data_IF_130972142708
#
_entry.id   IF_130972142708
#
_cell.length_a   1.000
_cell.length_b   1.000
_cell.length_c   1.000
_cell.angle_alpha   90.00
_cell.angle_beta   90.00
_cell.angle_gamma   90.00
#
_symmetry.space_group_name_H-M   'P 1'
#
loop_
_entity.id
_entity.type
_entity.pdbx_description
1 polymer ?
#
# COMPACT_ATOMS: atom_id res chain seq x y z
N UNK A 1 14.59 4.59 -40.97
CA UNK A 1 13.45 5.30 -40.17
C UNK A 1 12.73 4.49 -38.91
N UNK A 2 13.34 5.12 -37.71
CA UNK A 2 12.50 4.31 -36.93
C UNK A 2 11.19 5.05 -36.53
N UNK A 3 10.17 4.54 -36.94
CA UNK A 3 8.30 4.23 -36.91
C UNK A 3 8.35 3.68 -35.24
N UNK A 4 8.76 4.32 -34.77
CA UNK A 4 7.29 4.09 -32.95
C UNK A 4 6.58 4.17 -33.14
N UNK A 5 5.62 2.71 -33.17
CA UNK A 5 4.14 2.72 -33.50
C UNK A 5 3.66 3.12 -31.74
N UNK A 6 3.17 4.02 -31.68
CA UNK A 6 3.03 4.62 -30.25
C UNK A 6 1.40 3.75 -29.79
N UNK A 7 1.61 3.21 -29.18
CA UNK A 7 0.84 1.82 -28.50
C UNK A 7 0.00 2.73 -27.41
N UNK A 8 -1.10 3.34 -27.54
CA UNK A 8 -2.26 4.13 -26.79
C UNK A 8 -3.26 3.07 -26.14
N UNK A 9 -2.39 2.87 -24.50
CA UNK A 9 -2.98 2.09 -23.57
C UNK A 9 -4.45 2.92 -23.33
N UNK A 10 -5.23 2.63 -23.75
CA UNK A 10 -7.02 3.35 -23.69
C UNK A 10 -7.31 2.23 -22.48
N UNK A 11 -6.89 2.68 -21.04
CA UNK A 11 -7.99 1.88 -20.20
C UNK A 11 -8.76 2.92 -19.68
N UNK A 12 -9.93 2.07 -19.90
CA UNK A 12 -11.71 2.41 -19.77
C UNK A 12 -11.94 2.22 -18.08
N UNK A 13 -10.89 2.73 -17.30
CA UNK A 13 -11.08 2.90 -15.80
C UNK A 13 -12.93 3.20 -15.38
N UNK A 14 -13.81 1.79 -14.89
CA UNK A 14 -15.15 1.68 -14.54
C UNK A 14 -14.78 2.17 -12.81
N UNK A 15 -15.31 3.62 -12.22
CA UNK A 15 -15.37 3.66 -11.19
C UNK A 15 -16.48 3.19 -10.63
N UNK A 16 -15.80 1.96 -9.95
CA UNK A 16 -16.72 1.52 -8.81
C UNK A 16 -16.72 2.41 -7.58
N UNK A 17 -17.60 3.40 -7.40
CA UNK A 17 -17.77 3.85 -5.64
C UNK A 17 -17.61 2.64 -4.99
N UNK A 18 -16.68 2.90 -4.22
CA UNK A 18 -16.37 1.64 -2.95
C UNK A 18 -16.84 3.16 -1.69
N UNK A 19 -17.40 2.48 -0.66
CA UNK A 19 -17.57 2.72 0.57
C UNK A 19 -16.31 3.36 1.43
N UNK A 20 -15.99 4.32 1.78
CA UNK A 20 -14.63 4.67 2.48
C UNK A 20 -15.08 4.06 3.59
N UNK A 21 -13.32 3.92 4.06
CA UNK A 21 -13.69 2.89 5.22
C UNK A 21 -13.83 3.96 6.32
N UNK A 22 -15.02 4.27 7.06
CA UNK A 22 -15.15 5.19 7.88
C UNK A 22 -14.17 5.30 9.39
N UNK A 23 -13.68 4.88 9.50
CA UNK A 23 -12.64 4.26 11.02
C UNK A 23 -11.23 3.96 10.77
N UNK A 24 -10.74 4.09 9.43
CA UNK A 24 -9.17 4.04 9.25
C UNK A 24 -8.67 4.61 9.36
N UNK A 25 -7.32 4.61 9.86
CA UNK A 25 -6.79 5.93 10.25
C UNK A 25 -4.77 5.46 10.06
N UNK A 26 -4.33 6.05 8.77
CA UNK A 26 -2.83 6.16 8.43
C UNK A 26 -1.76 5.76 9.63
N UNK A 27 -2.11 6.98 10.98
CA UNK A 27 -1.18 7.03 12.06
C UNK A 27 -1.24 5.62 12.39
N UNK A 28 -2.27 4.76 12.85
CA UNK A 28 -2.63 3.78 13.44
C UNK A 28 -2.05 2.38 12.36
N UNK A 29 -1.83 2.79 11.34
CA UNK A 29 -1.29 1.83 10.25
C UNK A 29 0.23 1.62 10.44
N UNK A 30 1.12 2.82 10.42
CA UNK A 30 2.49 3.09 10.41
C UNK A 30 2.62 3.07 11.92
N UNK A 31 1.54 2.92 13.04
CA UNK A 31 2.59 2.46 14.63
C UNK A 31 2.43 1.01 14.31
N UNK A 32 1.35 0.43 14.11
CA UNK A 32 1.48 -1.17 13.77
C UNK A 32 2.61 -1.78 12.96
N UNK A 33 2.77 -0.59 11.65
CA UNK A 33 3.90 -1.00 10.96
C UNK A 33 5.17 -1.34 11.43
N UNK A 34 5.39 -0.16 12.49
CA UNK A 34 6.51 -0.21 13.12
C UNK A 34 6.98 -0.63 14.25
N UNK A 35 5.42 -0.91 15.00
CA UNK A 35 6.19 -1.95 16.53
C UNK A 35 5.95 -3.36 16.09
N UNK A 36 4.93 -4.01 14.88
CA UNK A 36 4.94 -5.47 14.56
C UNK A 36 5.79 -5.70 13.55
N UNK A 37 6.00 -4.67 12.39
CA UNK A 37 6.24 -5.60 11.51
C UNK A 37 7.78 -5.15 10.87
N UNK A 38 8.40 -4.20 11.24
CA UNK A 38 9.14 -3.00 10.38
C UNK A 38 10.51 -4.42 11.03
N UNK A 39 10.36 -4.40 12.23
CA UNK A 39 11.84 -6.15 12.50
C UNK A 39 12.02 -6.82 11.98
N UNK A 40 10.87 -7.07 10.81
CA UNK A 40 10.54 -8.76 10.29
C UNK A 40 10.52 -8.26 8.54
N UNK A 41 10.13 -7.37 7.90
CA UNK A 41 10.33 -6.37 6.97
C UNK A 41 11.24 -5.90 6.22
N UNK A 42 11.65 -6.33 5.38
CA UNK A 42 12.94 -6.33 4.81
C UNK A 42 13.42 -4.98 3.93
N UNK A 43 11.96 -4.25 4.07
CA UNK A 43 12.08 -2.24 3.65
C UNK A 43 12.80 -1.93 5.28
N UNK A 44 12.80 -2.32 5.78
CA UNK A 44 13.80 -1.66 7.14
C UNK A 44 12.55 -0.23 7.52
N UNK A 45 11.87 0.72 6.85
CA UNK A 45 11.02 1.62 7.09
C UNK A 45 9.62 1.76 6.57
N UNK A 46 8.81 2.57 7.34
CA UNK A 46 7.44 2.08 6.47
C UNK A 46 7.27 3.43 5.42
N UNK A 47 8.39 4.62 5.10
CA UNK A 47 8.35 4.76 3.81
C UNK A 47 9.08 4.16 2.66
N UNK A 48 9.82 3.16 2.75
CA UNK A 48 10.24 2.07 1.42
C UNK A 48 9.08 1.39 1.41
N UNK A 49 8.48 0.99 2.27
CA UNK A 49 6.89 0.49 2.11
C UNK A 49 5.47 0.91 1.50
N UNK A 50 5.35 2.27 1.87
CA UNK A 50 4.32 2.56 1.33
C UNK A 50 4.23 2.90 -0.31
N UNK A 51 5.64 3.57 -0.26
CA UNK A 51 6.38 4.04 -1.34
C UNK A 51 6.81 2.89 -3.13
N UNK A 52 6.10 1.57 -2.72
CA UNK A 52 6.34 1.02 -3.50
C UNK A 52 5.10 0.87 -4.26
N UNK A 53 4.15 1.62 -4.48
CA UNK A 53 2.87 1.40 -5.14
C UNK A 53 2.72 3.02 -4.98
N UNK A 54 1.63 3.16 -6.04
CA UNK A 54 0.84 5.03 -6.33
C UNK A 54 -0.57 4.04 -5.79
N UNK A 55 -1.14 5.44 -5.13
CA UNK A 55 -2.32 5.88 -4.66
C UNK A 55 -3.15 4.60 -5.50
N UNK A 56 -3.38 4.68 -6.42
CA UNK A 56 -4.39 3.60 -7.55
C UNK A 56 -4.24 2.33 -7.55
N UNK A 57 -2.64 1.84 -7.15
CA UNK A 57 -1.74 0.82 -7.30
C UNK A 57 -2.39 0.07 -6.06
N UNK A 58 -2.04 0.73 -5.35
CA UNK A 58 -2.61 0.69 -3.34
C UNK A 58 -4.20 0.22 -3.63
N UNK A 59 -5.19 1.32 -3.87
CA UNK A 59 -6.29 1.24 -3.82
C UNK A 59 -6.75 -0.70 -4.79
N UNK A 60 -6.51 -0.86 -5.97
CA UNK A 60 -6.48 -1.81 -6.51
C UNK A 60 -6.04 -2.86 -5.78
N UNK A 61 -5.32 -3.27 -5.26
CA UNK A 61 -4.56 -3.83 -4.70
C UNK A 61 -5.18 -4.79 -3.31
N UNK A 62 -6.08 -3.52 -2.72
CA UNK A 62 -6.92 -3.62 -1.39
C UNK A 62 -8.42 -3.85 -1.82
N UNK A 63 -8.41 -3.35 -3.02
CA UNK A 63 -10.40 -3.64 -3.67
C UNK A 63 -10.62 -4.58 -4.16
N UNK A 64 -9.29 -5.37 -4.47
CA UNK A 64 -9.40 -7.18 -5.03
C UNK A 64 -9.10 -8.19 -3.81
N UNK A 65 -9.09 -7.29 -2.61
CA UNK A 65 -8.67 -8.57 -1.40
C UNK A 65 -7.08 -9.13 -1.14
N UNK A 66 -6.21 -8.15 -1.81
CA UNK A 66 -4.72 -8.98 -2.17
C UNK A 66 -4.09 -8.06 -1.38
N UNK A 67 -4.23 -7.30 -0.55
CA UNK A 67 -3.60 -6.51 0.36
C UNK A 67 -2.52 -7.33 1.81
N UNK A 68 -3.01 -7.87 2.07
CA UNK A 68 -2.03 -9.11 2.87
C UNK A 68 -1.15 -10.04 1.98
N UNK A 69 -1.54 -10.34 0.83
CA UNK A 69 -0.67 -11.29 -0.06
C UNK A 69 0.89 -10.14 -0.35
N UNK A 70 0.23 -8.74 -1.00
CA UNK A 70 1.45 -8.15 -1.45
C UNK A 70 2.26 -7.54 -0.25
N UNK A 71 1.67 -7.41 0.96
CA UNK A 71 2.40 -7.44 1.97
C UNK A 71 3.42 -8.48 2.46
N UNK A 72 2.83 -9.78 2.24
CA UNK A 72 4.07 -10.92 2.66
C UNK A 72 5.13 -10.60 1.39
N UNK A 73 4.85 -10.35 0.01
CA UNK A 73 5.49 -10.47 -0.91
C UNK A 73 6.55 -9.34 -0.85
N UNK A 74 6.17 -7.94 0.37
CA UNK A 74 7.59 -7.02 0.19
C UNK A 74 7.96 -6.96 1.71
N UNK A 75 7.27 -7.83 2.45
CA UNK A 75 8.20 -8.22 3.49
C UNK A 75 8.18 -9.65 4.05
N UNK A 76 8.88 -10.56 3.18
CA UNK A 76 8.78 -12.28 2.93
C UNK A 76 8.98 -12.78 4.47
N UNK A 77 9.87 -12.03 5.50
CA UNK A 77 10.12 -12.67 6.70
C UNK A 77 8.87 -12.55 7.89
N UNK A 78 8.31 -11.73 7.46
CA UNK A 78 6.63 -11.37 8.59
C UNK A 78 6.02 -12.92 7.76
N UNK A 79 5.56 -13.44 9.31
CA UNK A 79 4.68 -14.60 8.83
C UNK A 79 3.90 -14.53 8.19
N UNK A 80 3.03 -15.38 7.34
CA UNK A 80 1.76 -15.22 6.74
C UNK A 80 0.77 -15.79 7.99
N UNK A 81 -0.45 -15.22 7.93
CA UNK A 81 -1.62 -14.69 9.04
C UNK A 81 -1.49 -13.72 10.25
N UNK A 82 -0.09 -13.30 10.23
CA UNK A 82 0.11 -12.79 11.33
C UNK A 82 -0.68 -11.43 11.28
N UNK A 83 -1.02 -10.62 10.45
CA UNK A 83 -1.52 -9.61 10.03
C UNK A 83 -3.51 -9.72 10.68
N UNK A 84 -3.89 -9.10 11.46
CA UNK A 84 -5.16 -9.07 11.87
C UNK A 84 -6.18 -8.39 10.90
N UNK A 85 -7.21 -8.79 10.53
CA UNK A 85 -8.27 -8.36 10.15
C UNK A 85 -8.68 -6.97 9.99
N UNK A 86 -8.33 -6.51 11.49
CA UNK A 86 -8.34 -5.56 11.87
C UNK A 86 -7.13 -4.05 11.53
N UNK A 87 -6.53 -5.36 11.82
CA UNK A 87 -5.16 -4.28 10.92
C UNK A 87 -4.47 -3.65 9.83
N UNK A 88 -5.48 -4.48 8.58
CA UNK A 88 -5.32 -4.73 7.32
C UNK A 88 -6.35 -2.87 6.62
N UNK A 89 -7.17 -2.60 7.26
CA UNK A 89 -7.49 -1.35 6.88
C UNK A 89 -6.68 -0.62 7.15
N UNK A 90 -5.92 -0.44 8.51
CA UNK A 90 -4.99 1.08 8.95
C UNK A 90 -3.60 0.39 8.06
N UNK A 91 -3.33 -0.46 8.02
CA UNK A 91 -1.94 -0.34 7.37
C UNK A 91 -2.08 -0.49 5.83
N UNK A 92 -3.50 -0.58 5.38
CA UNK A 92 -3.73 -0.27 4.11
C UNK A 92 -3.97 1.53 3.70
N UNK A 93 -4.44 2.13 4.73
CA UNK A 93 -4.66 3.73 4.74
C UNK A 93 -3.23 4.27 5.02
N UNK A 94 -2.23 3.51 5.59
CA UNK A 94 -0.63 4.39 5.82
C UNK A 94 0.06 3.99 4.51
N UNK A 95 -0.48 2.88 3.57
CA UNK A 95 0.52 2.93 2.46
C UNK A 95 -0.45 3.80 1.18
N UNK A 96 -1.75 3.71 1.35
CA UNK A 96 -2.30 4.83 0.46
C UNK A 96 -1.75 6.47 0.92
N UNK A 97 -2.14 6.64 1.89
CA UNK A 97 -1.83 8.24 2.45
C UNK A 97 -0.51 8.65 1.98
N UNK A 98 0.40 7.64 2.22
CA UNK A 98 1.86 7.85 2.14
C UNK A 98 2.42 6.91 0.83
N UNK A 99 1.72 6.72 -0.28
CA UNK A 99 1.87 5.92 -1.49
C UNK A 99 3.35 6.95 -1.94
N UNK A 100 3.90 6.73 -3.14
CA UNK A 100 5.11 7.42 -4.28
C UNK A 100 4.60 8.36 -4.92
N UNK A 101 3.09 8.38 -5.45
CA UNK A 101 2.69 9.88 -5.84
C UNK A 101 1.64 10.72 -4.94
N UNK A 102 1.35 10.39 -3.36
CA UNK A 102 0.55 11.02 -2.51
C UNK A 102 0.93 12.71 -2.32
N UNK A 103 2.46 13.05 -2.56
CA UNK A 103 2.99 14.11 -2.59
C UNK A 103 3.26 14.00 -0.74
N UNK A 104 2.63 13.09 0.01
CA UNK A 104 2.61 13.05 1.36
C UNK A 104 3.94 12.49 1.94
N UNK A 105 4.86 12.79 2.93
CA UNK A 105 6.20 12.16 3.52
C UNK A 105 5.76 11.81 5.37
N UNK A 106 5.95 10.65 5.46
CA UNK A 106 5.52 10.46 6.44
C UNK A 106 6.72 10.66 7.63
N UNK A 107 6.22 11.15 8.71
CA UNK A 107 6.72 11.77 10.12
C UNK A 107 7.78 11.21 10.27
N UNK A 108 7.75 10.17 10.27
CA UNK A 108 8.56 9.10 11.15
C UNK A 108 9.28 8.56 9.90
N UNK A 109 10.01 9.33 9.27
CA UNK A 109 11.46 8.50 8.05
C UNK A 109 12.54 8.48 8.76
N UNK A 110 12.95 8.12 10.12
CA UNK A 110 13.95 8.06 10.71
C UNK A 110 14.05 6.74 11.63
#
# INVERSE_FOLDING_TARGET
MKSITKLTLTSMVAFMVFSSPLVADANKGRITFIKKYKKDCNMKTGAKFTRTHTQDQWENIFGAGNFENEFYKLCPNVKKGTITKDEVPHLYDFAYDFASDSGNIPSCSN
#
